data_IF_874817804867
#
_entry.id   IF_874817804867
#
_cell.length_a   1.000
_cell.length_b   1.000
_cell.length_c   1.000
_cell.angle_alpha   90.00
_cell.angle_beta   90.00
_cell.angle_gamma   90.00
#
_symmetry.space_group_name_H-M   'P 1'
#
loop_
_entity.id
_entity.type
_entity.pdbx_description
1 polymer ?
#
# COMPACT_ATOMS: atom_id res chain seq x y z
N UNK A 1 9.35 -16.62 -5.06
CA UNK A 1 10.02 -15.88 -6.42
C UNK A 1 9.39 -16.22 -7.40
N UNK A 2 8.93 -14.81 -8.26
CA UNK A 2 7.92 -14.50 -9.21
C UNK A 2 9.49 -14.63 -10.80
N UNK A 3 9.00 -15.48 -11.79
CA UNK A 3 9.89 -15.77 -12.71
C UNK A 3 9.69 -14.12 -13.26
N UNK A 4 10.99 -14.27 -13.99
CA UNK A 4 11.27 -12.78 -15.26
C UNK A 4 9.77 -12.51 -15.94
N UNK A 5 9.48 -13.79 -16.70
CA UNK A 5 8.06 -13.44 -17.55
C UNK A 5 6.63 -13.27 -16.74
N UNK A 6 6.72 -14.03 -15.77
CA UNK A 6 5.76 -13.02 -15.08
C UNK A 6 5.84 -11.77 -14.50
N UNK A 7 6.59 -11.22 -14.08
CA UNK A 7 6.91 -9.63 -13.52
C UNK A 7 6.77 -8.85 -15.12
N UNK A 8 7.32 -9.03 -16.01
CA UNK A 8 7.45 -8.53 -17.41
C UNK A 8 5.47 -8.37 -17.84
N UNK A 9 5.26 -9.88 -17.65
CA UNK A 9 3.47 -9.97 -17.94
C UNK A 9 2.53 -9.11 -16.92
N UNK A 10 3.10 -9.03 -15.68
CA UNK A 10 2.58 -8.14 -14.62
C UNK A 10 3.08 -6.57 -14.88
N UNK A 11 3.93 -5.88 -15.14
CA UNK A 11 4.57 -4.80 -15.30
C UNK A 11 3.75 -4.02 -16.40
N UNK A 12 3.20 -5.22 -17.72
CA UNK A 12 2.79 -4.64 -18.88
C UNK A 12 1.44 -4.61 -18.73
N UNK A 13 0.39 -5.33 -18.03
CA UNK A 13 -0.66 -5.32 -17.54
C UNK A 13 -1.14 -4.21 -16.24
N UNK A 14 -0.35 -3.45 -16.02
CA UNK A 14 -0.51 -2.47 -14.92
C UNK A 14 0.10 -1.06 -16.14
N UNK A 15 0.62 -1.07 -17.14
CA UNK A 15 0.82 -0.34 -17.81
C UNK A 15 -0.74 0.44 -18.80
N UNK A 16 -0.83 -0.67 -19.13
CA UNK A 16 -2.57 -1.08 -19.70
C UNK A 16 -3.26 -0.59 -19.14
N UNK A 17 -3.59 -0.85 -17.72
CA UNK A 17 -4.67 -0.08 -16.87
C UNK A 17 -4.59 0.83 -16.12
N UNK A 18 -2.97 1.62 -16.19
CA UNK A 18 -3.01 3.45 -16.20
C UNK A 18 -1.28 3.29 -16.26
N UNK A 19 -1.43 4.30 -17.68
CA UNK A 19 -0.25 4.53 -18.70
C UNK A 19 0.35 5.64 -17.55
N UNK A 20 -0.13 6.12 -17.00
CA UNK A 20 0.86 7.39 -16.08
C UNK A 20 1.32 7.08 -15.18
N UNK A 21 1.51 5.70 -14.62
CA UNK A 21 1.40 5.25 -13.71
C UNK A 21 3.35 4.75 -13.34
N UNK A 22 4.02 5.11 -12.12
CA UNK A 22 5.42 4.97 -12.19
C UNK A 22 5.46 3.50 -11.30
N UNK A 23 6.20 2.60 -12.39
CA UNK A 23 6.38 1.69 -11.81
C UNK A 23 7.57 1.35 -10.88
N UNK A 24 7.71 0.70 -9.78
CA UNK A 24 8.93 0.54 -9.04
C UNK A 24 9.31 -0.75 -8.71
N UNK A 25 9.98 -1.52 -9.06
CA UNK A 25 10.33 -3.10 -9.03
C UNK A 25 11.11 -2.68 -7.46
N UNK A 26 10.54 -3.59 -6.50
CA UNK A 26 10.91 -3.76 -5.00
C UNK A 26 11.15 -5.25 -4.76
N UNK A 27 12.33 -5.77 -3.63
CA UNK A 27 12.08 -6.96 -3.50
C UNK A 27 12.97 -6.73 -2.04
N UNK A 28 11.54 -6.96 -1.25
CA UNK A 28 11.57 -7.22 0.45
C UNK A 28 12.75 -7.78 1.19
N UNK A 29 13.11 -8.43 1.00
CA UNK A 29 14.63 -9.65 0.75
C UNK A 29 15.89 -8.84 1.08
N UNK A 30 16.29 -8.48 0.05
CA UNK A 30 17.44 -7.72 -0.31
C UNK A 30 17.31 -6.20 -0.39
N UNK A 31 16.07 -5.36 -0.05
CA UNK A 31 15.78 -3.85 -0.25
C UNK A 31 16.35 -3.69 -1.69
N UNK A 32 16.13 -4.03 -2.73
CA UNK A 32 16.26 -3.72 -4.34
C UNK A 32 15.32 -2.43 -3.78
N UNK A 33 15.05 -1.61 -4.87
CA UNK A 33 13.63 -0.46 -5.06
C UNK A 33 13.41 0.29 -3.81
N UNK A 34 13.86 0.03 -2.62
CA UNK A 34 13.59 0.48 -1.51
C UNK A 34 14.20 1.96 -1.43
N UNK A 35 15.37 2.54 -2.12
CA UNK A 35 15.82 3.87 -1.79
C UNK A 35 15.02 4.83 -2.90
N UNK A 36 14.52 4.27 -3.99
CA UNK A 36 14.08 4.57 -5.31
C UNK A 36 12.72 5.04 -4.53
N UNK A 37 12.08 4.06 -4.04
CA UNK A 37 10.19 4.11 -3.46
C UNK A 37 10.22 5.21 -2.27
N UNK A 38 11.33 4.97 -1.23
CA UNK A 38 11.49 6.07 -0.02
C UNK A 38 11.65 7.44 -0.49
N UNK A 39 12.65 7.51 -1.50
CA UNK A 39 12.82 9.04 -1.96
C UNK A 39 11.58 9.94 -2.62
N UNK A 40 10.68 8.64 -3.69
CA UNK A 40 9.57 9.22 -4.02
C UNK A 40 8.82 9.74 -3.17
N UNK A 41 8.62 9.00 -2.13
CA UNK A 41 7.66 8.78 -0.83
C UNK A 41 7.73 10.33 -0.38
N UNK A 42 9.41 10.80 -0.21
CA UNK A 42 9.92 11.94 0.56
C UNK A 42 9.73 13.17 -0.38
N UNK A 43 9.27 13.48 -1.56
CA UNK A 43 9.37 14.59 -2.45
C UNK A 43 7.79 14.60 -2.77
N UNK A 44 7.15 13.62 -2.38
CA UNK A 44 5.90 13.98 -3.01
C UNK A 44 5.30 14.92 -2.17
N UNK A 45 4.29 15.67 -3.10
CA UNK A 45 3.90 16.65 -1.79
C UNK A 45 2.58 16.29 -0.89
N UNK A 46 2.73 17.04 0.03
CA UNK A 46 1.67 16.91 1.07
C UNK A 46 0.29 16.46 0.76
N UNK A 47 -0.73 15.56 1.08
CA UNK A 47 -1.74 15.38 0.72
C UNK A 47 -2.85 15.83 1.46
N UNK A 48 -3.53 16.95 1.21
CA UNK A 48 -4.84 17.53 2.27
C UNK A 48 -6.38 17.19 1.77
N UNK A 49 -6.60 17.29 3.15
CA UNK A 49 -8.39 16.20 2.71
C UNK A 49 -8.64 15.30 3.43
N UNK A 50 -9.59 14.70 3.56
CA UNK A 50 -10.31 13.48 3.78
C UNK A 50 -9.75 12.32 2.58
N UNK A 51 -8.85 11.39 3.39
CA UNK A 51 -8.14 10.24 2.23
C UNK A 51 -9.01 9.10 2.21
N UNK A 52 -10.15 8.93 0.80
CA UNK A 52 -10.77 7.66 0.84
C UNK A 52 -10.19 6.61 -0.38
N UNK A 53 -10.24 5.35 -0.11
CA UNK A 53 -9.93 4.39 -0.93
C UNK A 53 -11.21 4.12 -1.80
N UNK A 54 -10.42 3.98 -3.70
CA UNK A 54 -11.64 3.61 -4.49
C UNK A 54 -12.31 2.69 -4.08
N UNK A 55 -11.78 1.57 -4.05
CA UNK A 55 -12.33 -0.27 -3.56
C UNK A 55 -11.80 -0.35 -2.15
N UNK A 56 -12.54 -1.48 -1.70
CA UNK A 56 -12.25 -2.28 -0.62
C UNK A 56 -11.06 -3.17 -1.11
N UNK A 57 -10.26 -2.88 -0.23
CA UNK A 57 -8.60 -4.07 -0.61
C UNK A 57 -9.16 -5.47 -0.62
N UNK A 58 -8.53 -6.37 -1.29
CA UNK A 58 -9.09 -7.72 -1.58
C UNK A 58 -8.86 -9.12 -0.81
N UNK A 59 -7.83 -8.41 0.00
CA UNK A 59 -7.01 -9.16 1.07
C UNK A 59 -6.64 -8.77 2.08
N UNK A 60 -7.28 -8.15 3.07
CA UNK A 60 -6.26 -8.20 4.54
C UNK A 60 -7.35 -8.07 5.42
N UNK A 61 -6.32 -7.82 6.67
CA UNK A 61 -6.77 -8.40 8.06
C UNK A 61 -7.22 -6.94 9.07
N UNK A 62 -7.25 -5.52 8.73
CA UNK A 62 -7.19 -4.40 9.13
C UNK A 62 -8.27 -3.86 8.58
N UNK A 63 -9.00 -2.75 9.97
CA UNK A 63 -10.27 -2.15 9.68
C UNK A 63 -10.71 -2.01 8.06
N UNK A 64 -9.72 -1.11 7.44
CA UNK A 64 -10.13 -1.33 5.99
C UNK A 64 -10.61 -2.29 5.16
N UNK A 65 -10.35 -3.67 5.36
CA UNK A 65 -10.99 -5.02 4.52
C UNK A 65 -11.86 -5.23 5.26
N UNK A 66 -12.44 -4.79 6.60
CA UNK A 66 -14.22 -5.09 6.64
C UNK A 66 -14.75 -3.93 6.29
N UNK A 67 -15.00 -3.38 5.39
CA UNK A 67 -15.17 -2.04 4.46
C UNK A 67 -15.13 -0.96 4.93
N UNK A 68 -14.55 -0.27 5.66
CA UNK A 68 -13.91 0.81 5.67
C UNK A 68 -12.89 1.67 4.64
N UNK A 69 -13.18 2.46 3.98
CA UNK A 69 -12.45 3.09 2.95
C UNK A 69 -11.80 4.35 3.26
N UNK A 70 -12.29 4.66 4.12
CA UNK A 70 -11.36 6.14 5.27
C UNK A 70 -10.24 5.77 5.41
N UNK A 71 -9.04 6.83 5.10
CA UNK A 71 -7.89 6.30 5.56
C UNK A 71 -7.46 7.48 6.85
N UNK A 72 -7.63 7.07 7.84
CA UNK A 72 -7.48 8.44 9.17
C UNK A 72 -7.37 7.44 10.44
N UNK A 73 -6.74 7.34 10.79
CA UNK A 73 -6.30 6.61 12.13
C UNK A 73 -7.81 6.90 13.28
N UNK A 74 -8.73 7.86 13.07
CA UNK A 74 -9.71 7.87 13.89
C UNK A 74 -11.04 6.63 12.99
N UNK A 75 -10.69 6.16 12.00
CA UNK A 75 -11.54 5.57 11.16
C UNK A 75 -11.00 4.31 11.57
N UNK A 76 -10.25 3.54 12.26
CA UNK A 76 -9.44 2.40 12.69
C UNK A 76 -10.47 1.54 13.49
N UNK A 77 -10.95 0.62 13.80
CA UNK A 77 -11.06 0.10 14.58
C UNK A 77 -10.95 -1.09 14.70
N UNK A 78 -10.85 -2.12 16.20
CA UNK A 78 -10.28 -3.42 16.03
C UNK A 78 -8.27 -3.46 16.32
N UNK A 79 -7.88 -4.61 15.68
CA UNK A 79 -6.41 -4.86 16.20
C UNK A 79 -5.79 -3.93 15.08
N UNK A 80 -5.12 -2.76 15.68
CA UNK A 80 -3.94 -2.47 14.93
C UNK A 80 -2.71 -2.89 15.50
N UNK A 81 -1.52 -3.13 13.86
CA UNK A 81 -0.60 -3.66 14.35
C UNK A 81 0.40 -2.88 13.73
N UNK A 82 1.14 -1.99 14.76
CA UNK A 82 2.29 -1.24 14.09
C UNK A 82 3.66 -1.53 13.53
N UNK A 83 4.33 -1.17 13.10
CA UNK A 83 5.65 -1.40 11.99
C UNK A 83 6.52 -1.80 13.54
N UNK A 84 6.41 -1.16 14.59
CA UNK A 84 7.29 -1.76 15.90
C UNK A 84 6.95 -3.30 16.34
N UNK A 85 5.95 -3.95 15.92
CA UNK A 85 5.19 -5.08 15.82
C UNK A 85 4.54 -5.68 17.20
N UNK A 86 4.36 -4.11 17.72
CA UNK A 86 3.37 -4.51 18.76
C UNK A 86 1.99 -4.12 18.01
N UNK A 87 1.39 -4.92 18.86
CA UNK A 87 -0.43 -4.91 19.07
C UNK A 87 -1.21 -4.05 19.72
N UNK A 88 -1.69 -3.04 18.88
CA UNK A 88 -2.85 -2.33 20.14
C UNK A 88 -4.69 -2.58 19.66
N UNK A 89 -5.35 -3.14 20.63
CA UNK A 89 -6.75 -2.86 20.61
C UNK A 89 -7.46 -1.92 20.72
N UNK A 90 -7.89 -1.49 19.51
CA UNK A 90 -8.66 -0.25 19.86
C UNK A 90 -10.32 -0.43 19.57
N UNK A 91 -10.70 -0.65 20.94
CA UNK A 91 -12.29 -1.44 20.76
C UNK A 91 -13.32 0.16 20.93
N UNK A 92 -14.38 0.11 20.92
CA UNK A 92 -15.60 1.49 20.92
C UNK A 92 -15.34 2.80 21.63
#
# INVERSE_FOLDING_TARGET
LVSQAEREVFRERIIEANPGCRIIEANGLTGKGSAELAELIRTWPDVEGEMVLRHNPPLAICTLCSGELRVSKEHHRGVLRHLDGFMEYTGE
#
